data_IF_330910831639
#
_entry.id   IF_330910831639
#
_cell.length_a   1.000
_cell.length_b   1.000
_cell.length_c   1.000
_cell.angle_alpha   90.00
_cell.angle_beta   90.00
_cell.angle_gamma   90.00
#
_symmetry.space_group_name_H-M   'P 1'
#
loop_
_entity.id
_entity.type
_entity.pdbx_description
1 polymer ?
#
# COMPACT_ATOMS: atom_id res chain seq x y z
N UNK A 1 -1.43 -9.87 -20.45
CA UNK A 1 -0.68 -9.56 -21.49
C UNK A 1 0.45 -8.92 -20.88
N UNK A 2 2.02 -9.35 -21.27
CA UNK A 2 3.11 -9.13 -20.37
C UNK A 2 3.83 -8.39 -21.02
N UNK A 3 3.92 -6.81 -20.43
CA UNK A 3 4.72 -5.56 -20.52
C UNK A 3 6.29 -5.82 -20.44
N UNK A 4 6.81 -6.88 -20.72
CA UNK A 4 8.09 -7.03 -20.09
C UNK A 4 8.95 -6.19 -18.86
N UNK A 5 8.34 -6.75 -18.23
CA UNK A 5 8.64 -5.56 -16.45
C UNK A 5 8.61 -6.35 -15.35
N UNK A 6 9.29 -6.41 -14.62
CA UNK A 6 9.56 -7.68 -13.91
C UNK A 6 8.90 -6.89 -12.47
N UNK A 7 7.83 -6.92 -11.60
CA UNK A 7 7.13 -6.59 -10.65
C UNK A 7 6.81 -7.39 -9.14
N UNK A 8 6.69 -7.19 -8.59
CA UNK A 8 6.58 -8.16 -7.50
C UNK A 8 6.09 -7.61 -6.34
N UNK A 9 4.57 -7.96 -5.96
CA UNK A 9 3.48 -7.18 -4.62
C UNK A 9 4.40 -7.88 -3.63
N UNK A 10 4.39 -7.00 -2.43
CA UNK A 10 4.80 -6.93 -1.32
C UNK A 10 3.14 -6.65 -0.65
N UNK A 11 2.74 -7.32 0.20
CA UNK A 11 1.29 -7.38 0.67
C UNK A 11 1.18 -7.42 2.14
N UNK A 12 0.54 -7.31 3.00
CA UNK A 12 0.32 -7.38 4.74
C UNK A 12 -0.24 -8.76 4.63
N UNK A 13 -0.54 -9.72 4.09
CA UNK A 13 -0.78 -10.92 4.37
C UNK A 13 0.19 -11.60 4.55
N UNK A 14 0.99 -11.78 3.37
CA UNK A 14 2.51 -12.21 2.97
C UNK A 14 3.49 -12.09 3.60
N UNK A 15 3.52 -11.13 3.87
CA UNK A 15 4.99 -10.17 4.83
C UNK A 15 4.84 -10.54 6.43
N UNK A 16 3.71 -10.12 6.76
CA UNK A 16 3.06 -10.72 7.74
C UNK A 16 3.18 -12.24 8.49
N UNK A 17 3.00 -12.56 7.51
CA UNK A 17 2.98 -14.30 7.79
C UNK A 17 4.51 -14.83 7.77
N UNK A 18 5.55 -13.81 6.89
CA UNK A 18 6.84 -14.21 6.76
C UNK A 18 7.67 -13.50 7.96
N UNK A 19 8.11 -12.29 6.98
CA UNK A 19 9.04 -11.44 7.93
C UNK A 19 8.96 -10.58 9.22
N UNK A 20 7.90 -10.37 9.06
CA UNK A 20 7.25 -9.16 9.79
C UNK A 20 6.16 -10.24 11.26
N UNK A 21 6.18 -11.66 10.81
CA UNK A 21 5.35 -12.51 11.71
C UNK A 21 5.86 -12.18 13.62
N UNK A 22 6.78 -11.59 14.06
CA UNK A 22 6.61 -10.99 15.43
C UNK A 22 5.97 -9.99 15.91
N UNK A 23 5.70 -9.12 14.60
CA UNK A 23 5.10 -7.61 15.05
C UNK A 23 3.87 -8.06 14.57
N UNK A 24 2.84 -7.35 15.70
CA UNK A 24 1.52 -6.90 16.13
C UNK A 24 1.38 -5.77 15.47
N UNK A 25 0.26 -5.32 16.25
CA UNK A 25 -0.61 -3.84 15.27
C UNK A 25 -0.35 -2.32 16.68
N UNK A 26 0.48 -2.90 17.52
CA UNK A 26 0.89 -1.25 17.82
C UNK A 26 1.24 -0.32 17.57
N UNK A 27 1.36 1.00 17.41
CA UNK A 27 1.95 1.85 16.40
C UNK A 27 3.40 1.85 16.28
N UNK A 28 4.03 1.47 16.85
CA UNK A 28 5.82 0.91 16.80
C UNK A 28 5.66 -0.49 15.92
N UNK A 29 4.88 -1.42 16.26
CA UNK A 29 5.05 -2.25 15.43
C UNK A 29 4.84 -1.75 14.26
N UNK A 30 3.90 -1.14 13.83
CA UNK A 30 3.59 -0.71 12.23
C UNK A 30 4.64 0.05 11.72
N UNK A 31 5.06 0.53 12.55
CA UNK A 31 6.62 1.66 12.28
C UNK A 31 7.38 0.71 11.57
N UNK A 32 7.79 -0.16 12.64
CA UNK A 32 8.75 -0.97 12.14
C UNK A 32 7.96 -2.10 11.19
N UNK A 33 7.05 -2.63 10.61
CA UNK A 33 6.61 -3.19 9.58
C UNK A 33 7.14 -2.38 8.82
N UNK A 34 6.57 -1.25 8.44
CA UNK A 34 6.38 -0.05 7.15
C UNK A 34 8.20 -0.07 6.62
N UNK A 35 8.94 0.01 8.06
CA UNK A 35 10.38 0.30 7.82
C UNK A 35 11.32 -1.18 7.08
N UNK A 36 11.15 -2.24 7.95
CA UNK A 36 11.42 -3.36 6.92
C UNK A 36 10.54 -3.74 5.22
N UNK A 37 9.22 -3.39 5.09
CA UNK A 37 9.10 -3.48 3.76
C UNK A 37 9.72 -2.61 2.68
N UNK A 38 9.94 -1.23 3.80
CA UNK A 38 10.76 0.00 3.03
C UNK A 38 12.02 -0.34 2.47
N UNK A 39 12.92 -1.62 2.90
CA UNK A 39 14.53 -1.75 2.93
C UNK A 39 14.10 -2.85 2.28
N UNK A 40 13.15 -3.83 2.13
CA UNK A 40 13.06 -4.75 1.14
C UNK A 40 12.83 -4.75 -0.40
N UNK A 41 11.76 -3.47 -0.42
CA UNK A 41 11.49 -2.89 -1.55
C UNK A 41 12.53 -1.91 -2.18
N UNK A 42 13.36 -1.33 -1.27
CA UNK A 42 14.57 -0.64 -1.85
C UNK A 42 15.50 -1.58 -2.81
N UNK A 43 15.78 -3.16 -1.99
CA UNK A 43 16.94 -4.24 -2.66
C UNK A 43 16.09 -4.56 -3.29
N UNK A 44 14.89 -4.80 -3.81
CA UNK A 44 14.07 -5.43 -4.88
C UNK A 44 13.74 -4.32 -6.41
N UNK A 45 14.26 -3.10 -5.97
CA UNK A 45 14.21 -1.73 -6.77
C UNK A 45 15.72 -1.89 -7.26
N UNK A 46 16.70 -2.17 -6.77
CA UNK A 46 18.26 -1.89 -6.77
C UNK A 46 18.35 -3.45 -7.88
N UNK A 47 17.99 -4.73 -7.57
CA UNK A 47 17.51 -5.75 -8.04
C UNK A 47 16.63 -5.63 -9.93
N UNK A 48 16.19 -4.31 -10.06
CA UNK A 48 15.47 -4.07 -11.03
C UNK A 48 13.89 -4.42 -11.41
N UNK A 49 13.39 -4.31 -9.95
CA UNK A 49 12.38 -5.04 -9.97
C UNK A 49 11.19 -3.82 -9.97
N UNK A 50 10.00 -3.32 -10.08
CA UNK A 50 8.61 -3.14 -9.87
C UNK A 50 8.56 -3.50 -8.49
N UNK A 51 8.03 -2.77 -7.39
CA UNK A 51 7.42 -3.37 -6.15
C UNK A 51 6.00 -2.43 -6.23
N UNK A 52 5.33 -3.21 -5.73
CA UNK A 52 3.99 -2.98 -5.42
C UNK A 52 3.66 -2.97 -3.83
N UNK A 53 3.93 -2.19 -3.15
CA UNK A 53 3.34 -2.08 -1.69
C UNK A 53 2.00 -2.37 -1.23
N UNK A 54 1.55 -3.18 -0.93
CA UNK A 54 -0.02 -2.53 -0.43
C UNK A 54 -0.10 -2.63 1.07
N UNK A 55 0.03 -1.95 1.73
CA UNK A 55 0.10 -2.43 3.43
C UNK A 55 -0.77 -0.52 3.83
N UNK A 56 -1.50 -0.82 4.86
CA UNK A 56 -2.02 0.28 5.94
C UNK A 56 -1.13 0.54 6.42
N UNK A 57 -0.41 2.36 5.89
CA UNK A 57 0.84 2.86 6.11
C UNK A 57 -0.31 4.28 7.21
N UNK A 58 -0.46 3.92 8.41
CA UNK A 58 -1.49 5.20 8.69
C UNK A 58 -0.81 6.26 9.06
N UNK A 59 0.69 6.36 9.47
CA UNK A 59 1.05 7.28 10.05
C UNK A 59 1.77 7.80 8.54
N UNK A 60 2.40 9.40 9.05
CA UNK A 60 2.79 9.89 7.67
C UNK A 60 4.41 9.58 7.56
N UNK A 61 4.89 9.90 8.93
CA UNK A 61 5.95 10.04 9.38
C UNK A 61 6.81 8.60 8.84
N UNK A 62 6.32 7.07 8.88
CA UNK A 62 6.36 5.84 8.51
C UNK A 62 6.30 5.85 6.77
N UNK A 63 5.17 7.14 5.66
CA UNK A 63 5.30 6.57 4.84
C UNK A 63 6.83 7.41 4.09
N UNK A 64 6.72 8.70 4.69
CA UNK A 64 7.94 9.52 4.51
C UNK A 64 9.19 8.80 4.54
N UNK A 65 9.09 8.41 5.87
CA UNK A 65 10.49 7.19 6.23
C UNK A 65 11.11 6.21 5.01
N UNK A 66 9.88 5.42 4.80
CA UNK A 66 9.93 4.48 3.89
C UNK A 66 10.04 5.51 2.32
N UNK A 67 9.78 6.39 2.25
CA UNK A 67 9.77 7.08 0.35
C UNK A 67 11.82 7.52 0.94
N UNK A 68 12.06 8.22 1.89
CA UNK A 68 13.29 7.90 1.80
C UNK A 68 14.58 7.31 1.95
N UNK A 69 14.30 6.01 2.63
CA UNK A 69 14.56 4.67 2.34
C UNK A 69 14.66 4.09 0.70
N UNK A 70 13.93 3.98 0.32
CA UNK A 70 13.74 3.76 -0.94
C UNK A 70 13.79 4.87 -2.16
N UNK A 71 14.17 6.30 -1.85
CA UNK A 71 14.29 6.84 -2.26
C UNK A 71 13.54 7.84 -3.46
N UNK A 72 13.63 9.34 -3.30
CA UNK A 72 12.34 9.70 -3.40
C UNK A 72 11.64 9.94 -5.09
N UNK A 73 12.87 9.52 -5.78
CA UNK A 73 13.14 9.40 -7.30
C UNK A 73 11.92 8.33 -7.50
N UNK A 74 12.16 7.10 -6.89
CA UNK A 74 11.96 5.53 -6.89
C UNK A 74 10.51 5.21 -6.23
N UNK A 75 9.98 6.20 -5.71
CA UNK A 75 8.72 6.12 -4.69
C UNK A 75 7.68 6.92 -5.49
N UNK A 76 6.71 5.83 -5.35
CA UNK A 76 5.26 7.02 -5.82
C UNK A 76 3.79 6.56 -4.50
N UNK A 77 3.43 7.69 -3.63
CA UNK A 77 2.60 7.35 -2.74
C UNK A 77 1.03 7.35 -3.57
N UNK A 78 0.41 6.33 -3.54
CA UNK A 78 -1.10 6.05 -4.14
C UNK A 78 -2.02 6.28 -2.84
N UNK A 79 -2.83 7.17 -2.57
CA UNK A 79 -3.62 7.31 -1.81
C UNK A 79 -4.91 6.34 -2.62
N UNK A 80 -5.31 5.41 -1.81
CA UNK A 80 -6.80 4.84 -1.69
C UNK A 80 -7.94 5.44 -0.62
N UNK A 81 -8.02 6.66 -1.05
CA UNK A 81 -8.69 7.55 -0.58
C UNK A 81 -10.61 7.03 -0.21
N UNK A 82 -10.98 5.65 -0.89
CA UNK A 82 -12.12 4.95 -0.29
C UNK A 82 -12.69 5.45 1.49
N UNK A 83 -13.44 6.12 1.52
CA UNK A 83 -14.14 7.04 2.75
C UNK A 83 -14.18 5.42 3.57
N UNK A 84 -14.28 5.84 4.97
CA UNK A 84 -14.15 4.79 6.09
C UNK A 84 -15.79 3.97 5.91
N UNK A 85 -16.51 4.95 5.74
CA UNK A 85 -18.06 4.14 5.86
C UNK A 85 -18.31 2.78 4.75
N UNK A 86 -17.44 3.19 3.79
CA UNK A 86 -17.62 2.32 2.48
C UNK A 86 -16.58 1.05 2.91
N UNK A 87 -15.17 1.08 3.64
CA UNK A 87 -14.67 0.11 3.76
C UNK A 87 -15.55 -0.37 4.97
N UNK A 88 -16.07 -0.01 5.91
CA UNK A 88 -16.82 -0.86 6.75
C UNK A 88 -18.50 -1.51 6.34
N UNK A 89 -18.45 -0.87 5.38
CA UNK A 89 -19.53 -1.75 4.41
C UNK A 89 -19.36 -2.93 3.96
N UNK A 90 -17.89 -2.96 3.59
CA UNK A 90 -17.52 -4.27 2.18
C UNK A 90 -16.96 -4.93 2.81
N UNK A 91 -16.51 -5.06 4.21
CA UNK A 91 -15.99 -5.47 5.73
C UNK A 91 -15.73 -7.01 4.75
N UNK A 92 -14.92 -6.96 3.91
CA UNK A 92 -14.84 -8.56 3.63
C UNK A 92 -14.05 -9.73 4.58
N UNK A 93 -12.86 -9.11 5.13
CA UNK A 93 -12.65 -9.73 6.03
C UNK A 93 -13.23 -10.15 7.52
N UNK A 94 -14.53 -9.32 7.41
CA UNK A 94 -15.20 -8.99 8.82
C UNK A 94 -14.52 -8.01 9.97
N UNK A 95 -13.82 -7.99 9.61
CA UNK A 95 -12.92 -7.05 10.22
C UNK A 95 -13.44 -6.32 11.21
N UNK A 96 -13.18 -5.24 10.45
CA UNK A 96 -14.56 -3.83 11.48
C UNK A 96 -15.07 -4.32 12.14
N UNK A 97 -16.34 -5.20 11.53
CA UNK A 97 -17.03 -6.05 12.93
C UNK A 97 -16.59 -6.45 14.00
N UNK A 98 -15.60 -7.03 13.98
CA UNK A 98 -14.97 -7.47 15.20
C UNK A 98 -14.14 -6.13 16.16
N UNK A 99 -13.71 -5.68 14.99
CA UNK A 99 -12.66 -4.22 15.46
C UNK A 99 -13.80 -3.18 16.33
N UNK A 100 -15.13 -3.02 15.90
CA UNK A 100 -16.74 -2.19 16.59
C UNK A 100 -16.87 -3.37 17.62
N UNK A 101 -16.71 -4.63 17.77
CA UNK A 101 -17.17 -5.21 18.58
C UNK A 101 -16.10 -5.13 19.78
N UNK A 102 -15.01 -4.22 19.84
CA UNK A 102 -14.32 -4.51 20.60
C UNK A 102 -13.40 -5.63 20.92
N UNK A 103 -13.04 -6.61 19.69
CA UNK A 103 -12.24 -7.95 19.74
C UNK A 103 -10.87 -7.54 19.35
N UNK A 104 -10.83 -6.39 18.40
CA UNK A 104 -9.36 -5.93 17.78
C UNK A 104 -9.26 -4.62 18.45
N UNK A 105 -8.09 -4.84 19.01
CA UNK A 105 -7.43 -3.54 19.47
C UNK A 105 -6.31 -2.92 18.04
N UNK A 106 -6.44 -1.47 18.80
CA UNK A 106 -5.64 -1.04 17.62
C UNK A 106 -5.94 -0.78 16.18
N UNK A 107 -7.22 -0.86 15.81
CA UNK A 107 -7.65 -1.58 14.81
C UNK A 107 -8.17 0.48 13.53
N UNK A 108 -6.85 0.41 12.57
CA UNK A 108 -7.26 1.93 12.29
C UNK A 108 -8.47 2.05 11.93
N UNK A 109 -8.71 3.20 11.89
CA UNK A 109 -10.00 3.74 11.15
C UNK A 109 -11.43 3.67 12.77
N UNK A 110 -11.01 2.47 13.07
CA UNK A 110 -11.66 2.88 14.71
C UNK A 110 -11.27 3.29 15.70
N UNK A 111 -10.06 2.23 16.46
CA UNK A 111 -9.52 2.62 17.66
C UNK A 111 -7.68 2.87 17.31
N UNK A 112 -7.64 3.45 16.29
CA UNK A 112 -6.04 3.97 15.78
C UNK A 112 -6.52 4.80 14.54
N UNK A 113 -5.71 6.03 14.47
CA UNK A 113 -5.95 7.05 13.44
C UNK A 113 -5.27 6.09 11.74
N UNK A 114 -5.54 6.93 11.08
CA UNK A 114 -5.01 7.17 9.16
C UNK A 114 -4.93 8.81 9.47
N UNK A 115 -3.85 8.80 9.34
CA UNK A 115 -3.16 10.47 8.60
C UNK A 115 -3.09 10.24 7.22
N UNK A 116 -4.55 10.89 6.64
CA UNK A 116 -4.46 11.42 5.00
C UNK A 116 -3.02 11.45 4.55
N UNK A 117 -2.57 10.87 3.33
CA UNK A 117 -1.30 11.78 2.46
C UNK A 117 -1.87 13.24 2.04
N UNK A 118 -0.53 14.05 2.38
CA UNK A 118 -1.02 15.34 2.01
C UNK A 118 -0.74 15.83 0.65
N UNK A 119 0.23 14.99 -0.02
CA UNK A 119 0.58 14.94 -1.57
C UNK A 119 0.87 13.73 -1.90
N UNK A 120 -0.28 12.39 -2.26
CA UNK A 120 0.12 11.76 -2.97
C UNK A 120 0.73 11.80 -4.04
N UNK A 121 1.22 11.03 -4.98
CA UNK A 121 1.47 11.30 -6.54
C UNK A 121 -0.41 11.32 -7.29
N UNK A 122 -1.39 9.85 -6.43
CA UNK A 122 -2.01 9.43 -7.38
C UNK A 122 -3.23 9.48 -6.58
N UNK A 123 -4.55 9.85 -5.84
CA UNK A 123 -5.80 9.72 -5.30
C UNK A 123 -6.37 9.33 -6.03
N UNK A 124 -6.98 7.79 -5.63
CA UNK A 124 -8.20 6.87 -6.12
C UNK A 124 -8.92 6.70 -5.07
N UNK A 125 -10.46 7.34 -5.30
CA UNK A 125 -11.62 6.66 -4.09
C UNK A 125 -12.26 5.32 -5.49
N UNK A 126 -12.21 4.22 -4.48
CA UNK A 126 -12.70 3.10 -5.24
C UNK A 126 -14.29 3.00 -4.84
N UNK A 127 -14.77 3.69 -4.39
CA UNK A 127 -16.47 3.94 -4.53
C UNK A 127 -17.18 4.29 -5.69
N UNK A 128 -16.33 4.82 -6.42
CA UNK A 128 -16.86 5.19 -7.60
C UNK A 128 -15.72 4.63 -9.22
N UNK A 129 -14.62 4.76 -8.90
CA UNK A 129 -13.56 4.03 -9.57
C UNK A 129 -13.40 2.94 -9.98
N UNK A 130 -14.05 1.92 -10.97
CA UNK A 130 -13.59 0.96 -11.51
C UNK A 130 -11.95 0.06 -11.18
N UNK A 131 -11.99 -0.85 -11.21
CA UNK A 131 -10.26 -1.38 -10.50
C UNK A 131 -9.88 -1.32 -12.10
N UNK A 132 -10.66 -1.34 -13.05
CA UNK A 132 -9.52 -0.93 -14.78
C UNK A 132 -9.24 0.18 -14.78
N UNK A 133 -10.43 1.23 -14.32
CA UNK A 133 -9.34 2.80 -14.48
C UNK A 133 -8.28 3.23 -13.17
N UNK A 134 -8.68 2.68 -11.65
CA UNK A 134 -7.03 2.90 -11.31
C UNK A 134 -6.27 1.93 -11.50
N UNK A 135 -5.96 1.04 -12.18
CA UNK A 135 -5.29 0.18 -12.71
C UNK A 135 -4.72 1.05 -14.14
N UNK A 136 -5.32 1.82 -14.78
CA UNK A 136 -4.72 2.45 -16.12
C UNK A 136 -4.33 3.81 -15.38
N UNK A 137 -4.93 4.49 -14.43
CA UNK A 137 -3.60 5.39 -13.65
C UNK A 137 -2.60 5.48 -13.36
N UNK A 138 -2.40 4.30 -13.00
CA UNK A 138 -1.21 3.94 -12.18
C UNK A 138 -0.12 3.81 -13.14
N UNK A 139 -0.31 2.70 -14.39
CA UNK A 139 0.08 2.46 -15.08
C UNK A 139 0.80 3.61 -15.94
N UNK A 140 -0.19 4.91 -15.97
CA UNK A 140 0.25 5.89 -17.13
C UNK A 140 0.67 6.52 -16.33
N UNK A 141 1.28 6.95 -14.77
CA UNK A 141 1.89 7.65 -14.04
C UNK A 141 3.31 6.81 -14.02
N UNK A 142 3.78 5.35 -14.28
CA UNK A 142 4.83 4.91 -14.55
C UNK A 142 5.12 5.07 -15.34
N UNK A 143 4.46 5.71 -16.60
CA UNK A 143 5.09 5.87 -18.36
C UNK A 143 4.61 4.41 -19.32
N UNK A 144 4.63 3.43 -18.30
CA UNK A 144 4.33 1.83 -18.70
C UNK A 144 3.38 2.11 -20.24
N UNK A 145 3.89 2.58 -20.77
CA UNK A 145 2.83 2.90 -22.46
C UNK A 145 3.25 1.28 -23.51
N UNK A 146 1.83 1.03 -23.96
CA UNK A 146 2.35 -0.16 -24.98
C UNK A 146 3.44 -0.11 -26.16
N UNK A 147 4.41 -0.78 -25.92
CA UNK A 147 5.47 -0.71 -26.74
C UNK A 147 4.53 -1.40 -28.13
N UNK A 148 3.95 -0.52 -29.20
CA UNK A 148 3.63 -1.67 -30.34
C UNK A 148 4.91 -2.09 -30.36
N UNK A 149 4.74 -3.70 -30.46
CA UNK A 149 5.46 -4.63 -31.55
C UNK A 149 5.16 -4.55 -32.40
N UNK A 150 6.12 -3.43 -33.22
CA UNK A 150 6.78 -3.33 -34.68
C UNK A 150 7.53 -4.99 -34.98
N UNK A 151 7.16 -5.65 -35.70
CA UNK A 151 7.15 -6.61 -36.75
C UNK A 151 7.55 -6.10 -37.85
#
# INVERSE_FOLDING_TARGET
MDLGKLAYTLDGDNIRQGLCRDLGFSAEHRSENIRRIAEVARLMNDAGLIVISSFISPYEADREAARSIIGHERFMEVFISTPLETCIQRDPKGLYRRAVAGELKDFTGISAPYESPLYPVLQLDTRHMPIEECVARILDILQITKKHCRG
#
